data_IF_362422104855
#
_entry.id   IF_362422104855
#
_cell.length_a   1.000
_cell.length_b   1.000
_cell.length_c   1.000
_cell.angle_alpha   90.00
_cell.angle_beta   90.00
_cell.angle_gamma   90.00
#
_symmetry.space_group_name_H-M   'P 1'
#
loop_
_entity.id
_entity.type
_entity.pdbx_description
1 polymer ?
#
# COMPACT_ATOMS: atom_id res chain seq x y z
N UNK A 1 -6.64 -12.27 -16.05
CA UNK A 1 -4.84 -12.53 -15.29
C UNK A 1 -4.69 -11.51 -13.74
N UNK A 2 -4.40 -12.68 -12.72
CA UNK A 2 -4.49 -12.67 -11.78
C UNK A 2 -2.98 -11.49 -10.88
N UNK A 3 -3.57 -10.65 -11.02
CA UNK A 3 -2.21 -9.46 -10.28
C UNK A 3 -1.78 -9.72 -8.80
N UNK A 4 -0.57 -10.56 -8.60
CA UNK A 4 0.19 -10.75 -7.53
C UNK A 4 0.13 -9.18 -6.80
N UNK A 5 -0.50 -9.09 -6.27
CA UNK A 5 -0.63 -7.70 -5.09
C UNK A 5 0.25 -8.00 -3.81
N UNK A 6 0.23 -9.60 -3.51
CA UNK A 6 1.19 -9.95 -2.54
C UNK A 6 2.77 -9.80 -2.64
N UNK A 7 3.63 -9.53 -1.59
CA UNK A 7 4.78 -8.92 -1.45
C UNK A 7 5.09 -7.94 -0.41
N UNK A 8 6.42 -7.64 0.18
CA UNK A 8 6.56 -6.36 0.61
C UNK A 8 7.65 -5.30 -0.04
N UNK A 9 6.77 -3.99 0.62
CA UNK A 9 6.61 -2.76 0.08
C UNK A 9 7.54 -1.79 1.34
N UNK A 10 8.49 -1.53 0.81
CA UNK A 10 9.39 -0.21 1.92
C UNK A 10 9.26 0.77 1.33
N UNK A 11 9.52 1.52 2.11
CA UNK A 11 9.04 3.52 2.08
C UNK A 11 9.11 4.03 3.21
N UNK A 12 8.59 5.17 3.33
CA UNK A 12 8.78 6.38 3.59
C UNK A 12 10.21 7.17 3.85
N UNK A 13 10.71 8.15 3.94
CA UNK A 13 11.97 8.79 3.84
C UNK A 13 12.83 8.15 4.85
N UNK A 14 13.83 7.74 4.09
CA UNK A 14 15.01 6.62 4.99
C UNK A 14 14.65 5.24 5.00
N UNK A 15 13.36 4.63 4.39
CA UNK A 15 12.63 3.24 4.02
C UNK A 15 11.96 3.02 5.54
N UNK A 16 11.63 3.84 6.53
CA UNK A 16 11.53 3.64 7.65
C UNK A 16 10.13 2.62 8.10
N UNK A 17 9.21 2.32 7.04
CA UNK A 17 7.94 1.61 7.07
C UNK A 17 8.24 0.50 5.86
N UNK A 18 7.22 -0.50 6.44
CA UNK A 18 6.69 -1.79 5.23
C UNK A 18 5.76 -1.97 5.26
N UNK A 19 5.00 -2.54 4.53
CA UNK A 19 3.85 -3.01 4.48
C UNK A 19 4.04 -4.21 3.75
N UNK A 20 3.74 -5.48 4.03
CA UNK A 20 3.66 -6.81 3.88
C UNK A 20 2.13 -7.34 3.52
N UNK A 21 1.78 -7.56 2.09
CA UNK A 21 0.39 -7.93 1.53
C UNK A 21 0.61 -9.37 2.34
N UNK A 22 0.20 -10.09 2.79
CA UNK A 22 0.20 -11.70 2.74
C UNK A 22 -1.47 -12.43 1.97
N UNK A 23 -2.30 -11.46 1.67
CA UNK A 23 -3.40 -11.85 1.61
C UNK A 23 -4.04 -11.20 0.72
N UNK A 24 -4.39 -11.55 -0.59
CA UNK A 24 -5.25 -10.25 -1.29
C UNK A 24 -6.47 -11.74 -2.32
N UNK A 25 -7.77 -10.54 -1.94
CA UNK A 25 -8.71 -10.84 -2.67
C UNK A 25 -9.10 -10.10 -3.57
N UNK A 26 -8.77 -10.20 -5.12
CA UNK A 26 -9.27 -8.92 -5.98
C UNK A 26 -10.56 -8.95 -6.01
N UNK A 27 -11.63 -10.22 -6.15
CA UNK A 27 -13.08 -9.79 -6.72
C UNK A 27 -13.70 -9.50 -4.96
N UNK A 28 -13.46 -9.95 -3.94
CA UNK A 28 -13.57 -9.06 -2.76
C UNK A 28 -12.82 -7.35 -2.43
N UNK A 29 -12.08 -7.19 -3.30
CA UNK A 29 -11.88 -5.75 -3.28
C UNK A 29 -10.80 -5.31 -1.90
N UNK A 30 -10.16 -6.60 -1.21
CA UNK A 30 -9.80 -6.57 -0.23
C UNK A 30 -8.46 -7.76 0.15
N UNK A 31 -7.40 -6.82 1.44
CA UNK A 31 -6.19 -7.39 1.24
C UNK A 31 -5.79 -7.22 2.66
N UNK A 32 -4.49 -8.27 3.27
CA UNK A 32 -4.77 -7.87 4.87
C UNK A 32 -3.00 -8.54 4.83
N UNK A 33 -2.64 -8.44 5.94
CA UNK A 33 -1.31 -8.10 6.08
C UNK A 33 -0.68 -7.37 7.01
N UNK A 34 0.68 -6.86 7.35
CA UNK A 34 1.28 -6.01 8.68
C UNK A 34 2.00 -5.30 8.01
N UNK A 35 1.73 -4.22 8.53
CA UNK A 35 2.61 -2.61 8.21
C UNK A 35 3.69 -2.41 9.72
N UNK A 36 4.97 -2.76 9.56
CA UNK A 36 6.39 -2.15 9.94
C UNK A 36 6.02 -0.60 10.47
N UNK A 37 6.95 -0.60 11.53
CA UNK A 37 7.60 0.83 11.80
C UNK A 37 9.11 -0.05 12.22
N UNK A 38 10.09 0.23 11.04
CA UNK A 38 11.08 -0.31 11.42
C UNK A 38 12.38 0.18 11.82
N UNK A 39 11.96 1.86 12.36
CA UNK A 39 12.55 2.53 13.55
C UNK A 39 12.50 2.10 14.32
N UNK A 40 11.39 2.09 14.98
CA UNK A 40 10.84 1.32 16.18
C UNK A 40 10.31 -0.18 16.68
N UNK A 41 10.32 -1.04 15.72
CA UNK A 41 10.24 -2.49 15.38
C UNK A 41 9.20 -2.67 15.53
N UNK A 42 7.82 -1.56 16.03
CA UNK A 42 6.61 -1.85 15.91
C UNK A 42 6.17 -2.47 14.77
N UNK A 43 5.23 -3.72 15.05
CA UNK A 43 4.45 -4.81 13.89
C UNK A 43 2.92 -4.50 14.21
N UNK A 44 1.75 -4.03 13.15
CA UNK A 44 0.67 -3.88 13.42
C UNK A 44 -0.21 -4.84 12.17
N UNK A 45 -0.84 -6.16 12.80
CA UNK A 45 -1.52 -6.44 11.46
C UNK A 45 -2.82 -5.34 11.13
N UNK A 46 -2.88 -5.35 9.57
CA UNK A 46 -3.65 -5.03 9.21
C UNK A 46 -4.39 -5.11 8.03
N UNK A 47 -6.03 -4.53 7.81
CA UNK A 47 -6.62 -5.50 6.38
C UNK A 47 -7.01 -4.10 5.83
N UNK A 48 -6.96 -3.64 4.38
CA UNK A 48 -7.92 -2.77 3.90
C UNK A 48 -8.46 -3.52 2.59
N UNK A 49 -9.01 -1.99 1.94
CA UNK A 49 -9.50 -2.01 0.77
C UNK A 49 -8.53 -2.12 -0.42
N UNK A 50 -8.63 -2.73 -1.60
CA UNK A 50 -8.15 -2.64 -2.99
C UNK A 50 -9.71 -2.01 -3.93
N UNK A 51 -9.22 -1.02 -4.64
CA UNK A 51 -10.18 -0.98 -5.55
C UNK A 51 -9.25 -0.18 -6.79
N UNK A 52 -10.34 -0.87 -8.14
CA UNK A 52 -9.31 -0.66 -9.42
C UNK A 52 -10.30 0.41 -9.83
N UNK A 53 -10.49 1.85 -10.31
CA UNK A 53 -11.24 2.15 -10.74
C UNK A 53 -11.00 2.56 -12.75
N UNK A 54 -11.83 1.38 -12.80
CA UNK A 54 -12.53 0.88 -14.79
C UNK A 54 -12.96 1.98 -15.59
N UNK A 55 -13.55 2.88 -14.76
CA UNK A 55 -14.06 3.80 -15.94
C UNK A 55 -13.55 5.12 -16.64
N UNK A 56 -12.04 4.73 -16.76
CA UNK A 56 -11.43 6.32 -17.42
C UNK A 56 -10.79 7.21 -16.39
N UNK A 57 -10.42 6.84 -15.16
CA UNK A 57 -9.74 6.99 -14.24
C UNK A 57 -8.86 5.55 -13.89
N UNK A 58 -7.80 5.60 -14.59
CA UNK A 58 -6.82 4.58 -14.47
C UNK A 58 -6.04 5.03 -12.68
N UNK A 59 -7.13 4.31 -12.04
CA UNK A 59 -6.13 4.51 -10.53
C UNK A 59 -6.51 2.88 -9.42
N UNK A 60 -5.66 2.26 -9.32
CA UNK A 60 -5.49 1.54 -8.55
C UNK A 60 -5.10 1.83 -6.97
N UNK A 61 -6.18 1.81 -5.97
CA UNK A 61 -5.73 2.13 -4.52
C UNK A 61 -6.07 1.34 -3.73
N UNK A 62 -5.16 0.93 -2.55
CA UNK A 62 -5.25 0.42 -1.45
C UNK A 62 -5.15 1.21 -0.39
N UNK A 63 -6.63 1.02 0.87
CA UNK A 63 -6.91 1.99 1.68
C UNK A 63 -6.92 1.26 3.19
N UNK A 64 -6.35 1.13 4.02
CA UNK A 64 -6.05 0.47 5.11
C UNK A 64 -5.65 2.01 6.58
N UNK A 65 -6.29 1.22 7.97
CA UNK A 65 -5.59 2.25 8.91
C UNK A 65 -4.88 1.61 10.22
N UNK A 66 -4.39 2.25 10.60
CA UNK A 66 -2.83 1.71 11.19
C UNK A 66 -3.06 2.72 12.86
N UNK A 67 -2.36 1.86 13.72
CA UNK A 67 -2.14 3.48 15.25
C UNK A 67 -1.62 4.81 14.72
N UNK A 68 -1.03 4.98 13.71
CA UNK A 68 -0.15 6.13 12.81
C UNK A 68 -1.63 6.84 12.28
N UNK A 69 -2.37 6.37 12.14
CA UNK A 69 -3.51 7.25 10.96
C UNK A 69 -3.89 6.16 9.74
N UNK A 70 -4.65 7.00 8.95
CA UNK A 70 -4.95 6.07 7.64
C UNK A 70 -4.08 6.09 6.80
N UNK A 71 -3.99 5.42 5.80
CA UNK A 71 -3.20 5.35 4.28
C UNK A 71 -4.04 5.13 3.57
N UNK A 72 -4.05 5.90 2.21
CA UNK A 72 -4.20 5.55 0.81
C UNK A 72 -3.02 5.45 -0.13
N UNK A 73 -2.89 4.93 -0.79
CA UNK A 73 -1.82 4.22 -1.81
C UNK A 73 -2.24 3.97 -2.66
N UNK A 74 -1.27 4.64 -3.95
CA UNK A 74 -1.78 5.06 -5.46
C UNK A 74 -1.11 4.15 -5.82
N UNK A 75 -1.31 3.39 -6.72
CA UNK A 75 -0.24 2.42 -7.28
C UNK A 75 0.29 3.37 -8.91
N UNK A 76 1.42 3.54 -9.39
CA UNK A 76 1.95 3.45 -10.66
C UNK A 76 1.55 2.64 -11.84
N UNK A 77 1.34 3.59 -12.75
CA UNK A 77 0.87 2.91 -14.39
C UNK A 77 1.69 2.78 -15.26
N UNK A 78 2.42 1.63 -16.00
CA UNK A 78 3.20 1.27 -17.01
C UNK A 78 2.40 0.56 -17.69
N UNK A 79 2.63 1.08 -19.40
CA UNK A 79 1.69 0.82 -20.09
C UNK A 79 0.49 0.48 -20.03
N UNK A 80 -0.55 1.19 -19.19
CA UNK A 80 -1.67 1.06 -19.13
C UNK A 80 -2.15 0.74 -18.11
N UNK A 81 -1.09 -0.33 -17.02
CA UNK A 81 -1.84 -1.24 -15.98
C UNK A 81 -1.04 -0.86 -15.02
N UNK A 82 -1.45 -1.26 -13.21
CA UNK A 82 -1.04 -0.97 -12.32
C UNK A 82 0.40 -1.48 -12.35
N UNK A 83 1.60 -1.43 -12.01
CA UNK A 83 3.01 -1.86 -12.16
C UNK A 83 2.78 -2.80 -10.59
N UNK A 84 2.20 -2.37 -9.76
CA UNK A 84 2.44 -2.72 -7.88
C UNK A 84 4.01 -2.84 -7.66
N UNK A 85 4.74 -2.12 -8.44
CA UNK A 85 6.18 -1.97 -8.26
C UNK A 85 6.93 -0.85 -6.97
N UNK A 86 5.83 0.82 -7.61
CA UNK A 86 6.00 1.70 -6.88
C UNK A 86 4.66 1.89 -6.69
N UNK A 87 4.03 2.52 -5.45
CA UNK A 87 2.89 3.29 -4.68
C UNK A 87 3.80 4.74 -4.48
N UNK A 88 2.58 5.44 -4.46
CA UNK A 88 2.38 6.97 -3.80
C UNK A 88 1.48 6.59 -2.47
N UNK A 89 1.97 6.86 -1.66
CA UNK A 89 1.42 6.83 -0.02
C UNK A 89 0.73 8.08 0.72
N UNK A 90 -0.38 8.14 0.95
CA UNK A 90 -0.79 9.32 1.57
C UNK A 90 -1.13 9.23 3.27
N UNK A 91 -0.48 9.34 4.28
CA UNK A 91 -1.31 9.18 5.20
C UNK A 91 -1.93 10.26 5.88
N UNK A 92 -2.87 9.96 6.26
CA UNK A 92 -4.30 11.15 6.86
C UNK A 92 -3.70 10.90 8.69
N UNK A 93 -3.70 11.72 9.80
CA UNK A 93 -3.34 11.89 11.16
C UNK A 93 -3.38 12.73 11.80
N UNK A 94 -4.13 12.91 13.07
CA UNK A 94 -4.43 13.86 14.42
C UNK A 94 -2.35 14.44 14.36
N UNK A 95 -1.70 13.85 13.77
CA UNK A 95 -0.43 14.86 14.29
C UNK A 95 0.52 15.24 13.18
N UNK A 96 -0.25 14.61 11.84
CA UNK A 96 0.39 15.77 10.96
C UNK A 96 -0.01 14.85 9.80
N UNK A 97 -0.16 15.17 8.42
CA UNK A 97 -0.19 14.42 7.17
C UNK A 97 1.54 14.29 6.80
N UNK A 98 1.76 13.03 5.86
CA UNK A 98 2.40 12.47 5.49
C UNK A 98 2.21 12.03 3.69
N UNK A 99 3.11 12.51 3.02
CA UNK A 99 3.20 11.79 1.80
C UNK A 99 4.55 10.76 1.01
N UNK A 100 4.65 10.14 0.86
CA UNK A 100 5.69 9.25 0.50
C UNK A 100 5.82 7.75 -0.24
N UNK A 101 7.02 7.61 -1.06
CA UNK A 101 6.81 6.39 -2.03
C UNK A 101 6.93 5.17 -1.13
N UNK A 102 6.59 3.71 -1.58
CA UNK A 102 7.17 2.60 -1.40
C UNK A 102 7.04 2.01 -2.55
N UNK A 103 8.02 1.07 -2.22
CA UNK A 103 8.70 0.08 -3.28
C UNK A 103 8.23 -1.17 -3.16
N UNK A 104 8.32 -2.02 -4.17
CA UNK A 104 8.02 -3.53 -4.15
C UNK A 104 9.54 -4.27 -3.62
N UNK A 105 9.85 -4.65 -2.74
CA UNK A 105 11.12 -5.56 -2.41
C UNK A 105 11.30 -6.46 -4.20
N UNK A 106 12.48 -6.05 -3.99
CA UNK A 106 13.09 -6.81 -5.60
C UNK A 106 13.88 -7.61 -4.77
N UNK A 107 13.68 -9.46 -5.42
CA UNK A 107 14.71 -10.57 -4.93
C UNK A 107 16.07 -10.58 -5.45
#
# INVERSE_FOLDING_TARGET
>A
MTYSLSGNYDGGSSNVFRLTIKKFDQLAGSFSGEFHYLLTGISEPVSGHYHLYGDGRDETVLWFETSGGSWRWEADYVNGSPSFEKWTAKRTSSTGDIETEFFKETA
#
